data_IF_220279360366
#
_entry.id   IF_220279360366
#
_cell.length_a   1.000
_cell.length_b   1.000
_cell.length_c   1.000
_cell.angle_alpha   90.00
_cell.angle_beta   90.00
_cell.angle_gamma   90.00
#
_symmetry.space_group_name_H-M   'P 1'
#
loop_
_entity.id
_entity.type
_entity.pdbx_description
1 polymer ?
#
# COMPACT_ATOMS: atom_id res chain seq x y z
N UNK A 1 -1.82 3.47 -9.08
CA UNK A 1 -1.35 2.25 -10.71
C UNK A 1 -1.41 3.49 -11.53
N UNK A 2 -2.80 3.54 -12.14
CA UNK A 2 -2.45 4.48 -13.93
C UNK A 2 -1.74 5.94 -13.82
N UNK A 3 -2.26 6.56 -12.09
CA UNK A 3 -1.64 7.91 -12.05
C UNK A 3 0.03 7.81 -12.05
N UNK A 4 0.77 6.84 -11.59
CA UNK A 4 1.71 5.99 -11.30
C UNK A 4 2.24 5.89 -12.72
N UNK A 5 1.67 5.63 -13.77
CA UNK A 5 2.27 5.02 -14.80
C UNK A 5 2.52 6.32 -15.37
N UNK A 6 1.50 7.29 -15.36
CA UNK A 6 1.39 8.66 -15.72
C UNK A 6 2.20 9.54 -15.73
N UNK A 7 2.98 8.99 -14.76
CA UNK A 7 3.71 10.10 -13.34
C UNK A 7 2.77 11.05 -13.27
N UNK A 8 1.72 11.14 -12.85
CA UNK A 8 0.77 12.42 -12.79
C UNK A 8 0.18 12.29 -11.19
N UNK A 9 1.61 12.90 -10.31
CA UNK A 9 1.72 13.20 -8.79
C UNK A 9 -0.24 13.52 -8.20
N UNK A 10 -0.50 14.55 -9.21
CA UNK A 10 -2.26 14.93 -8.12
C UNK A 10 -3.07 13.72 -8.87
N UNK A 11 -2.83 12.76 -9.62
CA UNK A 11 -3.83 11.93 -9.93
C UNK A 11 -3.15 10.79 -8.69
N UNK A 12 -2.45 10.52 -8.38
CA UNK A 12 -1.50 9.55 -7.64
C UNK A 12 -2.44 9.84 -6.14
N UNK A 13 -2.24 11.25 -5.80
CA UNK A 13 -2.64 11.64 -4.32
C UNK A 13 -4.23 11.80 -4.12
N UNK A 14 -5.40 12.09 -5.43
CA UNK A 14 -6.46 12.28 -5.42
C UNK A 14 -6.73 10.86 -4.94
N UNK A 15 -6.21 9.50 -5.53
CA UNK A 15 -6.65 8.19 -5.70
C UNK A 15 -6.32 7.69 -4.33
N UNK A 16 -5.53 8.05 -4.06
CA UNK A 16 -4.80 7.03 -2.11
C UNK A 16 -5.76 8.19 -1.50
N UNK A 17 -6.39 9.34 -1.70
CA UNK A 17 -7.57 9.85 -0.67
C UNK A 17 -8.40 9.61 -0.67
N UNK A 18 -8.84 8.92 -1.81
CA UNK A 18 -10.16 8.25 -1.91
C UNK A 18 -10.39 6.61 -1.22
N UNK A 19 -9.09 5.86 -1.47
CA UNK A 19 -8.34 4.54 -0.69
C UNK A 19 -8.36 5.05 0.51
N UNK A 20 -8.03 6.23 1.56
CA UNK A 20 -8.30 6.27 2.89
C UNK A 20 -9.68 6.73 2.99
N UNK A 21 -10.39 7.35 2.50
CA UNK A 21 -11.99 7.47 3.02
C UNK A 21 -12.35 6.11 2.59
N UNK A 22 -12.33 4.98 2.19
CA UNK A 22 -12.92 4.07 1.76
C UNK A 22 -12.15 3.36 3.37
N UNK A 23 -11.01 3.17 3.26
CA UNK A 23 -10.54 2.50 4.27
C UNK A 23 -11.36 2.88 5.64
N UNK A 24 -11.08 3.96 5.72
CA UNK A 24 -11.94 4.76 7.29
C UNK A 24 -13.19 3.74 7.45
N UNK A 25 -13.96 4.08 6.11
CA UNK A 25 -15.15 3.14 6.21
C UNK A 25 -14.99 1.50 7.11
N UNK A 26 -14.64 0.86 6.21
CA UNK A 26 -13.64 -0.43 6.57
C UNK A 26 -13.05 -0.43 7.70
N UNK A 27 -12.48 0.58 8.71
CA UNK A 27 -12.20 -0.08 10.00
C UNK A 27 -13.13 0.32 10.97
N UNK A 28 -13.82 1.05 10.81
CA UNK A 28 -15.13 1.93 11.68
C UNK A 28 -16.41 0.41 11.48
N UNK A 29 -16.38 -0.20 10.35
CA UNK A 29 -16.72 -1.48 10.58
C UNK A 29 -16.33 -2.74 11.45
N UNK A 30 -15.13 -2.92 10.81
CA UNK A 30 -14.84 -3.60 11.68
C UNK A 30 -14.58 -4.33 13.02
N UNK A 31 -14.02 -2.45 13.80
CA UNK A 31 -14.52 -2.15 14.95
C UNK A 31 -15.57 -2.32 15.43
N UNK A 32 -16.53 -2.27 14.78
CA UNK A 32 -17.83 -2.83 15.63
C UNK A 32 -18.23 -4.06 15.35
N UNK A 33 -17.80 -4.56 14.44
CA UNK A 33 -18.50 -5.87 14.38
C UNK A 33 -17.17 -6.85 15.63
N UNK A 34 -15.90 -6.38 15.96
CA UNK A 34 -14.95 -6.93 16.52
C UNK A 34 -14.37 -8.66 16.50
N UNK A 35 -14.89 -8.76 15.05
CA UNK A 35 -14.93 -10.17 14.75
C UNK A 35 -14.19 -10.15 13.11
N UNK A 36 -13.90 -8.89 13.02
CA UNK A 36 -13.30 -8.99 11.34
C UNK A 36 -11.61 -8.84 11.37
N UNK A 37 -11.35 -9.27 10.35
CA UNK A 37 -9.67 -8.92 10.26
C UNK A 37 -9.55 -8.26 8.56
N UNK A 38 -9.21 -6.75 8.84
CA UNK A 38 -8.71 -6.16 8.11
C UNK A 38 -7.07 -5.93 7.19
N UNK A 39 -6.90 -6.50 6.07
CA UNK A 39 -5.55 -6.81 5.41
C UNK A 39 -5.41 -5.82 4.60
N UNK A 40 -4.79 -4.79 4.40
CA UNK A 40 -4.99 -3.84 3.41
C UNK A 40 -3.11 -3.96 3.02
N UNK A 41 -2.90 -3.78 1.66
CA UNK A 41 -1.44 -3.74 0.98
C UNK A 41 -1.98 -4.01 -0.45
N UNK A 42 -0.27 -3.61 -1.07
CA UNK A 42 -0.61 -3.25 -2.31
C UNK A 42 -0.19 -4.38 -3.33
N UNK A 43 -0.10 -4.92 -4.48
CA UNK A 43 0.45 -5.83 -5.64
C UNK A 43 1.88 -5.25 -5.90
N UNK A 44 2.11 -4.22 -6.20
CA UNK A 44 3.68 -3.69 -6.49
C UNK A 44 3.06 -2.00 -6.47
N UNK A 45 4.77 -1.59 -6.50
CA UNK A 45 4.94 -0.03 -6.06
C UNK A 45 4.69 0.61 -8.41
N UNK A 46 4.49 1.39 -8.45
CA UNK A 46 4.22 1.96 -9.79
C UNK A 46 4.80 3.52 -9.64
N UNK A 47 5.36 4.08 -10.94
CA UNK A 47 6.23 4.65 -11.00
C UNK A 47 7.87 4.81 -10.16
N UNK A 48 8.10 4.72 -9.08
CA UNK A 48 8.97 4.67 -8.58
C UNK A 48 8.94 6.16 -7.99
N UNK A 49 8.07 6.50 -7.22
CA UNK A 49 7.58 7.87 -6.84
C UNK A 49 8.70 8.12 -5.76
N UNK A 50 8.72 9.30 -5.69
CA UNK A 50 9.97 9.73 -4.60
C UNK A 50 9.39 11.83 -4.01
N UNK A 51 9.57 11.62 -3.34
CA UNK A 51 9.79 13.45 -2.71
C UNK A 51 11.13 13.77 -2.54
N UNK A 52 11.67 14.61 -3.83
CA UNK A 52 12.37 15.63 -3.94
C UNK A 52 12.54 17.10 -3.73
N UNK A 53 14.54 17.88 -3.18
CA UNK A 53 13.74 18.94 -3.44
C UNK A 53 13.54 19.59 -4.79
N UNK A 54 12.92 20.49 -4.80
CA UNK A 54 12.92 21.48 -6.23
C UNK A 54 14.31 21.90 -6.88
N UNK A 55 14.25 21.73 -8.17
CA UNK A 55 14.93 22.44 -8.61
C UNK A 55 14.67 23.92 -9.15
N UNK A 56 15.24 24.98 -8.99
CA UNK A 56 15.51 26.09 -9.42
C UNK A 56 16.28 26.74 -10.13
N UNK A 57 16.15 27.03 -11.48
CA UNK A 57 17.52 27.39 -12.08
C UNK A 57 19.17 26.63 -12.13
N UNK A 58 18.84 24.73 -12.09
CA UNK A 58 19.83 24.06 -11.76
C UNK A 58 19.98 24.03 -10.39
N UNK A 59 19.78 24.54 -9.20
CA UNK A 59 20.61 24.15 -7.88
C UNK A 59 19.03 23.95 -7.81
N UNK A 60 19.23 22.97 -6.21
CA UNK A 60 18.19 22.44 -5.03
C UNK A 60 17.84 23.32 -4.53
N UNK A 61 16.48 23.37 -4.16
CA UNK A 61 16.21 23.95 -3.10
C UNK A 61 15.36 22.98 -2.14
N UNK A 62 15.57 22.91 -1.10
CA UNK A 62 15.76 21.88 0.11
C UNK A 62 14.67 22.18 0.88
N UNK A 63 13.60 24.04 0.85
CA UNK A 63 12.73 24.41 1.48
C UNK A 63 11.06 23.86 0.17
N UNK A 64 11.67 23.05 -0.02
CA UNK A 64 10.38 22.80 -1.56
C UNK A 64 10.24 21.81 -1.70
N UNK A 65 9.44 20.28 -1.84
CA UNK A 65 9.46 19.29 -1.90
C UNK A 65 8.46 19.31 -3.11
N UNK A 66 8.87 18.43 -4.11
CA UNK A 66 8.19 17.70 -5.50
C UNK A 66 8.41 16.34 -5.69
N UNK A 67 7.13 16.10 -6.08
CA UNK A 67 6.96 14.75 -6.40
C UNK A 67 7.82 14.08 -8.00
N UNK A 68 8.45 13.12 -8.04
CA UNK A 68 9.28 13.22 -8.78
C UNK A 68 8.99 11.33 -9.15
N UNK A 69 9.58 11.10 -10.26
CA UNK A 69 9.39 9.94 -10.87
C UNK A 69 10.62 9.25 -11.61
N UNK A 70 10.54 7.87 -11.29
CA UNK A 70 12.31 7.50 -11.81
C UNK A 70 11.92 6.34 -13.32
N UNK A 71 10.30 5.75 -13.33
CA UNK A 71 10.32 5.19 -14.41
C UNK A 71 8.55 5.64 -14.78
N UNK A 72 8.08 5.06 -15.73
CA UNK A 72 6.43 5.32 -16.26
C UNK A 72 5.83 3.65 -16.11
N UNK A 73 6.65 2.77 -15.77
CA UNK A 73 6.57 1.49 -14.84
C UNK A 73 6.40 1.08 -13.42
N UNK A 74 6.64 -0.12 -13.57
CA UNK A 74 6.58 -0.67 -11.69
C UNK A 74 8.29 -0.85 -11.51
N UNK A 75 7.91 -0.24 -10.19
CA UNK A 75 9.66 -0.68 -9.35
C UNK A 75 9.62 -1.61 -8.52
N UNK A 76 10.51 -2.69 -8.25
CA UNK A 76 11.16 -3.60 -6.96
C UNK A 76 10.48 -2.67 -5.34
N UNK A 77 10.26 -1.84 -5.37
CA UNK A 77 10.21 -1.15 -4.07
C UNK A 77 9.18 -1.83 -2.47
N UNK A 78 9.69 -2.17 -1.63
CA UNK A 78 9.12 -3.23 -0.33
C UNK A 78 7.75 -2.48 -0.27
N UNK A 79 6.63 -3.52 -0.64
CA UNK A 79 5.39 -2.74 -0.22
C UNK A 79 4.85 -3.47 1.18
N UNK A 80 4.11 -2.10 2.11
CA UNK A 80 3.89 -2.79 3.29
C UNK A 80 2.39 -3.60 3.10
N UNK A 81 2.21 -4.17 4.53
CA UNK A 81 1.27 -5.28 4.43
C UNK A 81 0.32 -4.44 6.25
N UNK A 82 -0.13 -3.85 6.26
CA UNK A 82 -1.29 -3.31 7.23
C UNK A 82 -1.66 -4.43 7.48
N UNK A 83 -2.33 -5.02 9.01
CA UNK A 83 -3.64 -5.61 9.57
C UNK A 83 -4.20 -5.07 10.56
N UNK A 84 -5.48 -5.34 10.71
CA UNK A 84 -6.53 -5.12 12.39
C UNK A 84 -7.03 -5.68 12.52
N UNK A 85 -7.39 -5.98 13.68
CA UNK A 85 -8.82 -6.96 14.30
C UNK A 85 -7.72 -8.35 14.47
N UNK A 86 -9.16 -9.07 15.10
CA UNK A 86 -8.25 -10.80 15.22
C UNK A 86 -7.45 -11.50 14.46
N UNK A 87 -6.18 -11.82 14.89
CA UNK A 87 -5.46 -13.13 13.96
C UNK A 87 -4.12 -11.62 12.92
N UNK A 88 -4.70 -10.42 13.43
CA UNK A 88 -3.43 -8.83 12.59
C UNK A 88 -1.86 -9.52 13.00
N UNK A 89 -1.71 -9.91 13.98
CA UNK A 89 -0.54 -10.32 14.37
C UNK A 89 -0.03 -11.69 13.65
N UNK A 90 -0.61 -12.42 13.05
CA UNK A 90 0.22 -13.19 11.71
C UNK A 90 0.92 -12.29 10.73
N UNK A 91 0.52 -11.54 10.49
CA UNK A 91 0.85 -10.55 9.37
C UNK A 91 2.30 -9.62 9.80
N UNK A 92 3.38 -9.41 10.37
CA UNK A 92 4.68 -9.07 10.43
C UNK A 92 5.48 -9.59 10.35
N UNK A 93 6.28 -8.33 10.02
CA UNK A 93 7.85 -9.13 9.45
C UNK A 93 8.00 -8.53 7.58
N UNK A 94 8.85 -9.43 7.34
CA UNK A 94 8.94 -9.44 5.60
C UNK A 94 9.19 -10.48 5.54
N UNK A 95 8.37 -10.92 3.96
CA UNK A 95 7.73 -12.44 3.83
C UNK A 95 7.46 -11.78 2.01
N UNK A 96 7.45 -13.31 1.38
CA UNK A 96 6.71 -12.84 0.02
C UNK A 96 4.92 -12.89 -0.29
N UNK A 97 4.57 -12.55 -1.42
CA UNK A 97 3.10 -11.70 -1.13
C UNK A 97 2.52 -13.18 -1.46
N UNK A 98 2.98 -14.45 -2.01
CA UNK A 98 2.40 -15.35 -1.92
C UNK A 98 1.95 -15.99 -0.52
N UNK A 99 3.08 -15.45 0.79
CA UNK A 99 2.55 -16.01 1.99
C UNK A 99 1.61 -15.65 2.55
N UNK A 100 1.07 -14.26 2.16
CA UNK A 100 -0.37 -13.71 2.39
C UNK A 100 -1.93 -14.81 2.20
N UNK A 101 -1.63 -15.79 1.72
CA UNK A 101 -2.56 -16.58 0.94
C UNK A 101 -2.84 -17.69 2.32
N UNK A 102 -1.48 -17.73 2.85
CA UNK A 102 -1.39 -19.06 3.90
C UNK A 102 -1.73 -18.10 5.37
N UNK A 103 -1.42 -17.45 5.40
CA UNK A 103 -1.73 -16.26 6.77
C UNK A 103 -3.11 -15.77 6.52
N UNK A 104 -4.13 -15.50 5.62
CA UNK A 104 -5.64 -15.70 5.26
C UNK A 104 -6.36 -17.24 6.07
N UNK A 105 -5.65 -18.23 5.43
CA UNK A 105 -5.86 -19.63 5.41
C UNK A 105 -6.41 -19.96 7.05
N UNK A 106 -5.07 -19.25 7.50
CA UNK A 106 -4.47 -19.72 9.12
C UNK A 106 -5.55 -18.89 9.64
N UNK A 107 -5.87 -17.34 9.33
CA UNK A 107 -6.52 -16.56 10.07
C UNK A 107 -8.36 -17.37 10.11
N UNK A 108 -8.22 -17.88 9.49
CA UNK A 108 -10.12 -18.49 8.54
C UNK A 108 -9.85 -19.87 9.34
N UNK A 109 -8.93 -20.39 9.79
CA UNK A 109 -8.51 -21.87 10.42
C UNK A 109 -9.23 -22.49 9.29
N UNK A 110 -8.44 -22.53 8.34
CA UNK A 110 -8.97 -23.36 6.86
C UNK A 110 -7.65 -24.02 6.93
N UNK A 111 -8.04 -25.05 6.60
CA UNK A 111 -6.74 -26.31 5.72
C UNK A 111 -6.52 -26.00 4.21
N UNK A 112 -5.38 -25.76 3.65
CA UNK A 112 -5.30 -25.83 2.36
C UNK A 112 -5.84 -27.26 1.58
N UNK A 113 -6.57 -26.92 0.80
CA UNK A 113 -7.32 -28.06 0.02
C UNK A 113 -5.54 -28.57 -0.72
N UNK A 114 -5.86 -30.33 -0.44
CA UNK A 114 -4.42 -30.86 -0.87
C UNK A 114 -4.78 -30.79 -2.70
N UNK A 115 -3.44 -30.81 -2.98
CA UNK A 115 -3.00 -31.45 -4.51
C UNK A 115 -3.67 -32.69 -4.46
#
# INVERSE_FOLDING_TARGET
DWGGHANDAEYVIQETLDFDIMLGKVLDFAKSDGNTLVIVTADHETGGLSLSAATIFGTSDYTKITPTFSTGNHSAALIPVFAYGPGAENFTGIYQNSDLFFHMLKALKMKPLRK
#
